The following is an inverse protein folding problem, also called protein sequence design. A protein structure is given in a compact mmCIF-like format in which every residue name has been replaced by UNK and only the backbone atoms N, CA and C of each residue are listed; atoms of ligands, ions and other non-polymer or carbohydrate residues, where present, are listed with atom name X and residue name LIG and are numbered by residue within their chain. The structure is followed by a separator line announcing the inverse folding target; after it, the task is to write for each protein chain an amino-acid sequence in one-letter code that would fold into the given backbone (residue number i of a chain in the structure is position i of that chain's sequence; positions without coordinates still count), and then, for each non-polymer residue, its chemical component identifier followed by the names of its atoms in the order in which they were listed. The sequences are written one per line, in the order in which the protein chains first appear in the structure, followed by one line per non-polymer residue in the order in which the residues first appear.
data_IF_534949856682
#
_entry.id   IF_534949856682
#
_cell.length_a   1.000
_cell.length_b   1.000
_cell.length_c   1.000
_cell.angle_alpha   90.00
_cell.angle_beta   90.00
_cell.angle_gamma   90.00
#
_symmetry.space_group_name_H-M   'P 1'
#
loop_
_entity.id
_entity.type
_entity.pdbx_description
1 polymer ?
#
# COMPACT_ATOMS: atom_id res chain seq x y z
N UNK A 1 56.26 36.71 19.61
CA UNK A 1 56.02 35.39 18.83
C UNK A 1 54.84 35.24 19.57
N UNK A 2 53.75 35.37 19.00
CA UNK A 2 52.54 34.69 19.98
C UNK A 2 51.43 34.96 18.55
N UNK A 3 51.21 34.24 17.52
CA UNK A 3 50.06 34.84 16.65
C UNK A 3 49.64 33.17 15.85
N UNK A 4 50.51 31.86 15.84
CA UNK A 4 50.16 30.82 15.32
C UNK A 4 49.05 29.82 15.82
N UNK A 5 48.14 30.36 16.93
CA UNK A 5 47.66 28.74 17.27
C UNK A 5 45.96 29.15 17.20
N UNK A 6 45.78 30.15 16.61
CA UNK A 6 44.31 30.06 16.21
C UNK A 6 43.37 29.55 15.43
N UNK A 7 44.56 29.18 13.92
CA UNK A 7 43.78 28.75 13.05
C UNK A 7 42.95 27.08 12.65
N UNK A 8 43.44 26.18 13.69
CA UNK A 8 43.49 25.02 13.63
C UNK A 8 42.06 24.46 14.68
N UNK A 9 41.16 25.30 14.55
CA UNK A 9 40.20 24.80 15.41
C UNK A 9 38.83 25.35 14.93
N UNK A 10 39.14 25.56 13.81
CA UNK A 10 37.61 26.26 13.09
C UNK A 10 37.72 24.74 11.97
N UNK A 11 38.65 23.61 11.85
CA UNK A 11 37.85 22.95 10.62
C UNK A 11 37.55 21.25 10.65
N UNK A 12 37.23 21.22 12.48
CA UNK A 12 36.34 20.28 12.89
C UNK A 12 34.90 19.93 13.21
N UNK A 13 34.28 21.34 12.33
CA UNK A 13 32.76 21.41 12.89
C UNK A 13 31.82 21.05 11.48
N UNK A 14 32.74 20.27 10.46
CA UNK A 14 31.79 20.17 8.79
C UNK A 14 31.60 19.04 8.33
N UNK A 15 32.23 17.60 9.34
CA UNK A 15 32.05 16.62 8.50
C UNK A 15 30.57 15.48 9.18
N UNK A 16 30.28 15.87 10.52
CA UNK A 16 29.24 15.28 11.19
C UNK A 16 28.00 16.11 10.99
N UNK A 17 27.88 17.43 11.21
CA UNK A 17 26.47 18.19 10.92
C UNK A 17 25.92 17.96 9.25
N UNK A 18 27.06 17.68 8.55
CA UNK A 18 26.92 17.74 6.64
C UNK A 18 26.54 16.24 7.04
N UNK A 19 26.96 15.08 7.40
CA UNK A 19 26.65 13.62 6.87
C UNK A 19 25.23 13.77 8.13
N UNK A 20 25.14 14.69 8.95
CA UNK A 20 23.95 13.88 10.00
C UNK A 20 22.67 15.39 8.96
N UNK A 21 22.53 15.95 7.85
CA UNK A 21 22.00 16.77 7.40
C UNK A 21 21.73 15.58 6.24
N UNK A 22 22.47 14.66 5.73
CA UNK A 22 22.13 14.33 4.52
C UNK A 22 21.59 12.70 4.90
N UNK A 23 21.51 12.71 6.11
CA UNK A 23 21.12 11.13 6.49
C UNK A 23 19.72 11.45 6.78
N UNK A 24 19.12 12.72 7.55
CA UNK A 24 18.07 12.96 7.69
C UNK A 24 17.40 13.48 6.44
N UNK A 25 17.79 13.63 5.55
CA UNK A 25 17.19 14.42 3.92
C UNK A 25 16.84 13.17 3.60
N UNK A 26 17.75 11.84 3.30
CA UNK A 26 17.60 10.72 3.18
C UNK A 26 16.42 10.24 3.63
N UNK A 27 16.41 10.09 4.89
CA UNK A 27 15.03 10.02 6.21
C UNK A 27 13.57 9.82 5.79
N UNK A 28 13.82 11.34 5.71
CA UNK A 28 12.41 12.21 5.08
C UNK A 28 12.21 11.97 3.65
N UNK A 29 13.39 11.78 2.80
CA UNK A 29 12.67 11.70 1.26
C UNK A 29 11.92 9.98 1.05
N UNK A 30 12.80 9.09 2.10
CA UNK A 30 12.38 7.99 1.66
C UNK A 30 10.51 7.90 2.80
N UNK A 31 10.58 8.82 3.58
CA UNK A 31 8.67 8.64 3.94
C UNK A 31 7.98 9.41 3.27
N UNK A 32 8.22 10.12 2.75
CA UNK A 32 7.65 11.05 1.45
C UNK A 32 7.52 10.39 0.03
N UNK A 33 8.20 9.43 0.21
CA UNK A 33 8.27 8.46 -0.99
C UNK A 33 7.10 7.23 -0.77
N UNK A 34 7.51 6.99 -0.15
CA UNK A 34 6.66 5.87 1.10
C UNK A 34 4.35 5.99 1.00
N UNK A 35 4.67 7.18 1.20
CA UNK A 35 3.51 7.72 1.38
C UNK A 35 2.44 7.92 0.25
N UNK A 36 3.66 8.66 -0.36
CA UNK A 36 3.33 8.71 -1.93
C UNK A 36 3.06 7.69 -3.17
N UNK A 37 3.69 6.73 -2.70
CA UNK A 37 3.52 5.52 -3.21
C UNK A 37 2.39 4.28 -3.22
N UNK A 38 2.41 4.51 -1.60
CA UNK A 38 0.96 3.40 -0.87
C UNK A 38 -0.41 4.57 -1.66
N UNK A 39 -0.33 5.47 -1.43
CA UNK A 39 -1.41 5.93 -2.20
C UNK A 39 -2.03 6.09 -3.69
N UNK A 40 -0.81 5.72 -4.63
CA UNK A 40 -0.75 5.86 -5.65
C UNK A 40 -1.20 4.11 -5.99
N UNK A 41 -0.96 3.07 -5.56
CA UNK A 41 -1.06 1.90 -5.62
C UNK A 41 -2.27 1.54 -4.73
N UNK A 42 -2.74 1.70 -3.70
CA UNK A 42 -3.59 1.55 -3.10
C UNK A 42 -4.77 3.05 -3.01
N UNK A 43 -5.87 3.97 -3.80
CA UNK A 43 -6.11 4.63 -3.61
C UNK A 43 -7.66 4.92 -3.19
N UNK A 44 -8.30 3.07 -3.05
CA UNK A 44 -9.27 3.29 -2.08
C UNK A 44 -9.07 2.79 -0.45
N UNK A 45 -7.77 2.74 -0.32
CA UNK A 45 -7.57 1.67 1.14
C UNK A 45 -8.05 2.02 2.46
N UNK A 46 -8.97 3.42 2.12
CA UNK A 46 -9.51 4.43 3.31
C UNK A 46 -10.94 3.97 2.95
N UNK A 47 -11.26 3.59 2.10
CA UNK A 47 -12.80 4.15 1.88
C UNK A 47 -13.81 3.50 2.84
N UNK A 48 -13.98 2.27 3.14
CA UNK A 48 -14.97 1.79 4.26
C UNK A 48 -14.64 2.01 5.74
N UNK A 49 -13.82 3.03 5.62
CA UNK A 49 -14.37 3.90 7.23
C UNK A 49 -15.01 5.03 7.23
N UNK A 50 -15.24 5.31 5.80
CA UNK A 50 -15.87 6.54 6.01
C UNK A 50 -17.09 6.76 5.07
N UNK A 51 -17.82 5.62 4.34
CA UNK A 51 -18.98 5.30 4.41
C UNK A 51 -20.08 4.75 4.80
N UNK A 52 -21.54 5.41 5.13
CA UNK A 52 -22.68 4.56 5.72
C UNK A 52 -22.95 3.18 4.72
N UNK A 53 -23.34 2.72 5.58
CA UNK A 53 -24.11 1.58 4.57
C UNK A 53 -25.30 1.45 3.83
N UNK A 54 -25.19 1.35 2.37
CA UNK A 54 -25.95 1.52 1.88
C UNK A 54 -25.52 3.15 0.54
N UNK A 55 -24.45 3.50 1.15
CA UNK A 55 -24.45 4.49 0.11
C UNK A 55 -23.63 4.29 -1.03
N UNK A 56 -23.39 4.88 -2.77
CA UNK A 56 -22.65 4.43 -3.54
C UNK A 56 -21.26 4.98 -3.36
N UNK A 57 -20.47 4.05 -3.50
CA UNK A 57 -19.08 3.96 -3.48
C UNK A 57 -18.47 4.62 -5.42
N UNK A 58 -17.90 5.32 -4.93
CA UNK A 58 -16.67 5.67 -6.17
C UNK A 58 -15.38 5.02 -5.90
N UNK A 59 -14.92 4.11 -6.28
CA UNK A 59 -13.51 3.76 -6.76
C UNK A 59 -12.30 4.24 -7.56
N UNK A 60 -11.47 4.58 -7.11
CA UNK A 60 -10.41 4.91 -8.09
C UNK A 60 -9.44 4.30 -8.68
N UNK A 61 -9.44 4.07 -9.67
CA UNK A 61 -8.43 3.22 -10.22
C UNK A 61 -7.35 3.57 -10.21
N UNK A 62 -5.95 2.00 -9.95
CA UNK A 62 -5.30 1.95 -8.91
C UNK A 62 -4.18 2.14 -10.60
N UNK A 63 -2.76 2.06 -10.68
CA UNK A 63 -1.85 2.86 -11.65
C UNK A 63 -1.91 1.00 -12.41
N UNK A 64 -2.17 0.19 -11.78
CA UNK A 64 -1.84 -0.77 -12.57
C UNK A 64 -3.66 -1.29 -13.82
N UNK A 65 -4.20 -0.09 -13.07
CA UNK A 65 -5.23 -0.15 -14.04
C UNK A 65 -6.59 -0.55 -13.67
N UNK A 66 -6.37 -1.32 -12.18
CA UNK A 66 -7.75 -2.02 -11.68
C UNK A 66 -8.64 -1.40 -10.69
N UNK A 67 -9.62 -1.55 -10.01
CA UNK A 67 -10.21 -1.03 -9.17
C UNK A 67 -10.08 -2.02 -7.43
N UNK A 68 -9.98 -1.56 -7.05
CA UNK A 68 -9.91 -2.40 -5.49
C UNK A 68 -10.52 -1.70 -4.96
N UNK A 69 -10.75 -2.80 -3.88
CA UNK A 69 -12.22 -2.38 -2.40
C UNK A 69 -11.58 -2.93 -1.41
N UNK A 70 -11.11 -2.22 -0.61
CA UNK A 70 -11.19 -3.26 0.95
C UNK A 70 -11.98 -3.61 1.16
N UNK A 71 -12.60 -4.41 2.08
CA UNK A 71 -13.88 -5.12 2.22
C UNK A 71 -13.47 -6.28 3.64
N UNK A 72 -14.57 -7.14 3.94
CA UNK A 72 -14.78 -8.18 4.91
C UNK A 72 -15.22 -9.30 4.61
N UNK A 73 -14.34 -10.61 4.68
CA UNK A 73 -15.38 -12.29 4.35
C UNK A 73 -15.34 -12.14 5.74
N UNK A 74 -16.18 -12.85 6.49
CA UNK A 74 -16.61 -13.48 8.40
C UNK A 74 -15.77 -12.60 8.67
N UNK A 75 -15.99 -11.44 9.33
CA UNK A 75 -15.22 -10.67 9.50
C UNK A 75 -13.83 -10.30 9.61
N UNK A 76 -12.90 -11.54 8.29
CA UNK A 76 -11.80 -10.94 8.33
C UNK A 76 -11.25 -9.88 6.94
N UNK A 77 -10.52 -9.10 7.05
CA UNK A 77 -10.00 -8.07 6.06
C UNK A 77 -9.57 -9.20 4.68
N UNK A 78 -10.32 -8.19 3.98
CA UNK A 78 -9.87 -8.68 2.34
C UNK A 78 -9.90 -7.52 1.57
N UNK A 79 -9.33 -7.74 0.43
CA UNK A 79 -9.19 -6.83 -0.87
C UNK A 79 -9.55 -7.33 -1.80
N UNK A 80 -10.90 -6.59 -2.35
CA UNK A 80 -11.68 -7.21 -3.71
C UNK A 80 -10.77 -6.60 -4.70
N UNK A 81 -10.59 -7.27 -5.83
CA UNK A 81 -10.59 -6.91 -7.16
C UNK A 81 -12.00 -6.78 -7.83
N UNK A 82 -12.00 -5.44 -8.51
CA UNK A 82 -13.36 -5.19 -9.38
C UNK A 82 -13.67 -6.14 -10.79
N UNK A 83 -14.18 -6.66 -10.68
CA UNK A 83 -14.21 -7.00 -12.72
C UNK A 83 -15.50 -6.57 -13.08
N UNK A 84 -15.61 -6.19 -14.06
CA UNK A 84 -16.95 -5.54 -14.64
C UNK A 84 -17.83 -6.91 -15.48
N UNK A 85 -16.92 -7.70 -16.10
CA UNK A 85 -16.72 -8.95 -16.78
C UNK A 85 -16.92 -10.47 -15.74
N UNK A 86 -16.81 -10.36 -14.53
CA UNK A 86 -16.85 -11.05 -13.84
C UNK A 86 -18.77 -11.96 -13.33
N UNK A 87 -19.11 -12.70 -13.38
CA UNK A 87 -20.49 -12.97 -13.24
C UNK A 87 -20.73 -13.70 -11.72
N UNK A 88 -19.38 -13.84 -11.32
CA UNK A 88 -18.99 -15.05 -9.83
C UNK A 88 -18.03 -14.59 -9.05
N UNK A 89 -18.22 -14.42 -7.83
CA UNK A 89 -16.93 -13.97 -6.76
C UNK A 89 -16.01 -15.14 -7.15
N UNK A 90 -14.67 -15.00 -7.64
CA UNK A 90 -13.67 -15.97 -7.34
C UNK A 90 -13.00 -15.48 -5.91
N UNK A 91 -12.55 -16.98 -5.16
CA UNK A 91 -11.80 -16.65 -3.88
C UNK A 91 -10.99 -17.68 -4.15
N UNK A 92 -9.23 -17.18 -3.76
CA UNK A 92 -8.68 -18.22 -3.91
C UNK A 92 -8.82 -19.15 -2.59
N UNK A 93 -7.92 -21.07 -3.45
CA UNK A 93 -8.74 -21.76 -2.51
C UNK A 93 -7.90 -21.92 -0.56
N UNK A 94 -6.31 -21.12 -1.01
CA UNK A 94 -5.95 -20.67 0.15
C UNK A 94 -6.34 -19.78 1.19
N UNK A 95 -6.87 -18.71 0.94
CA UNK A 95 -7.59 -17.92 1.24
C UNK A 95 -9.02 -18.38 2.02
N UNK A 96 -9.76 -19.45 1.21
CA UNK A 96 -10.83 -19.71 1.64
C UNK A 96 -10.80 -20.33 2.76
N UNK A 97 -9.75 -21.69 3.05
CA UNK A 97 -9.16 -22.10 4.19
C UNK A 97 -9.06 -21.07 5.31
N UNK A 98 -8.32 -19.78 5.53
CA UNK A 98 -8.19 -18.98 6.28
C UNK A 98 -9.26 -18.55 6.66
N UNK A 99 -10.06 -17.96 5.79
CA UNK A 99 -11.44 -17.57 5.91
C UNK A 99 -12.29 -18.54 6.75
N UNK A 100 -12.34 -19.79 6.57
CA UNK A 100 -13.36 -20.64 7.46
C UNK A 100 -14.20 -20.70 6.18
N UNK A 101 -14.20 -20.59 4.96
CA UNK A 101 -15.21 -20.56 3.93
C UNK A 101 -15.07 -22.38 3.68
N UNK A 102 -16.64 -22.58 4.04
CA UNK A 102 -17.12 -24.44 3.61
C UNK A 102 -16.65 -24.55 2.07
N UNK A 103 -16.10 -25.86 1.43
CA UNK A 103 -16.44 -26.02 0.04
C UNK A 103 -18.36 -25.91 -0.47
N UNK A 104 -18.83 -25.63 -1.46
CA UNK A 104 -20.34 -26.06 -1.52
C UNK A 104 -20.24 -26.93 -2.39
N UNK A 105 -21.55 -27.46 -3.60
CA UNK A 105 -21.33 -28.17 -4.41
C UNK A 105 -20.26 -27.67 -5.70
N UNK A 106 -19.69 -28.74 -6.20
CA UNK A 106 -18.47 -28.89 -7.41
C UNK A 106 -19.47 -28.19 -8.67
N UNK A 107 -18.96 -27.14 -9.60
CA UNK A 107 -19.38 -26.68 -10.67
C UNK A 107 -18.49 -26.30 -11.26
N UNK A 108 -18.78 -26.41 -13.15
CA UNK A 108 -17.80 -26.12 -13.97
C UNK A 108 -18.25 -24.48 -14.17
N UNK A 109 -16.82 -23.78 -14.77
CA UNK A 109 -17.33 -22.72 -15.23
C UNK A 109 -16.25 -22.54 -16.12
N UNK A 110 -16.58 -21.81 -17.43
CA UNK A 110 -15.83 -21.23 -18.63
C UNK A 110 -15.11 -20.18 -18.02
N UNK A 111 -13.42 -20.25 -18.16
CA UNK A 111 -12.68 -19.40 -17.97
C UNK A 111 -11.95 -18.75 -18.84
N UNK A 112 -11.34 -17.74 -19.35
CA UNK A 112 -10.44 -17.03 -20.55
C UNK A 112 -9.70 -18.07 -20.54
N UNK A 113 -9.02 -19.05 -19.61
CA UNK A 113 -7.60 -20.00 -19.99
C UNK A 113 -8.28 -21.28 -19.89
N UNK A 114 -9.27 -21.43 -20.51
CA UNK A 114 -10.30 -23.00 -20.32
C UNK A 114 -11.02 -23.47 -19.55
N UNK A 115 -10.98 -24.53 -19.03
CA UNK A 115 -11.74 -24.93 -18.38
C UNK A 115 -11.28 -25.40 -17.35
#
# INVERSE_FOLDING_TARGET
MATQSATLQAQRGGIVPMLLFWILLMAVGTWWIHGGLEDMMRPNANIVHTLPAGEPVTLQRNRAGHYEAPGRINGEPVTFLLDTGATYVAVPATLANELGLEPGRSAWFNTANGR
#
